data_IF_328980651149
#
_entry.id   IF_328980651149
#
_cell.length_a   1.000
_cell.length_b   1.000
_cell.length_c   1.000
_cell.angle_alpha   90.00
_cell.angle_beta   90.00
_cell.angle_gamma   90.00
#
_symmetry.space_group_name_H-M   'P 1'
#
loop_
_entity.id
_entity.type
_entity.pdbx_description
1 polymer ?
#
# COMPACT_ATOMS: atom_id res chain seq x y z
N UNK A 1 1.31 -5.38 8.49
CA UNK A 1 1.61 -5.14 7.00
C UNK A 1 2.67 -6.21 6.39
N UNK A 2 3.05 -7.15 6.92
CA UNK A 2 4.03 -7.92 6.69
C UNK A 2 3.99 -8.44 5.83
N UNK A 3 3.07 -9.12 5.25
CA UNK A 3 2.37 -9.83 3.98
C UNK A 3 1.75 -8.99 2.82
N UNK A 4 1.38 -7.71 2.69
CA UNK A 4 0.71 -6.66 2.14
C UNK A 4 0.86 -7.03 0.33
N UNK A 5 2.59 -7.21 0.32
CA UNK A 5 2.94 -7.65 -1.22
C UNK A 5 2.49 -8.70 -1.43
N UNK A 6 2.05 -9.85 -0.68
CA UNK A 6 1.52 -11.29 -1.02
C UNK A 6 0.43 -10.91 -1.27
N UNK A 7 -0.53 -10.10 -0.44
CA UNK A 7 -1.66 -9.96 -0.68
C UNK A 7 -2.43 -9.64 -1.89
N UNK A 8 -1.37 -8.34 -2.02
CA UNK A 8 -1.40 -7.32 -3.66
C UNK A 8 -1.35 -8.10 -4.62
N UNK A 9 -0.36 -9.08 -5.00
CA UNK A 9 -0.10 -10.51 -5.82
C UNK A 9 -1.52 -11.17 -5.86
N UNK A 10 -1.49 -11.45 -4.70
CA UNK A 10 -3.24 -12.15 -5.14
C UNK A 10 -4.26 -11.68 -5.39
N UNK A 11 -4.40 -10.62 -5.02
CA UNK A 11 -5.36 -9.72 -5.64
C UNK A 11 -5.43 -9.26 -7.42
N UNK A 12 -4.19 -9.25 -7.39
CA UNK A 12 -3.96 -8.76 -8.75
C UNK A 12 -4.07 -9.93 -9.99
N UNK A 13 -3.95 -11.37 -9.49
CA UNK A 13 -4.24 -12.51 -10.35
C UNK A 13 -5.55 -12.74 -10.27
N UNK A 14 -6.51 -12.32 -9.71
CA UNK A 14 -8.08 -12.30 -9.81
C UNK A 14 -8.40 -11.07 -10.05
N UNK A 15 -8.39 -10.04 -9.53
CA UNK A 15 -9.24 -8.80 -10.25
C UNK A 15 -8.54 -7.89 -10.90
N UNK A 16 -9.39 -7.96 -12.28
CA UNK A 16 -9.63 -7.19 -13.34
C UNK A 16 -10.57 -5.92 -13.44
N UNK A 17 -9.93 -4.84 -14.19
CA UNK A 17 -10.47 -3.71 -14.27
C UNK A 17 -10.99 -2.27 -13.57
N UNK A 18 -10.43 -3.15 -12.24
CA UNK A 18 -10.60 -2.13 -10.81
C UNK A 18 -9.26 -1.37 -10.48
N UNK A 19 -9.23 -0.24 -9.73
CA UNK A 19 -8.13 0.67 -8.89
C UNK A 19 -8.50 0.02 -7.23
N UNK A 20 -7.25 -0.93 -7.07
CA UNK A 20 -7.21 -1.16 -5.74
C UNK A 20 -6.11 -0.88 -4.82
N UNK A 21 -6.28 -0.21 -3.91
CA UNK A 21 -5.48 0.52 -3.44
C UNK A 21 -5.01 -0.36 -1.69
N UNK A 22 -3.96 -1.13 -1.59
CA UNK A 22 -3.54 -1.48 0.13
C UNK A 22 -3.11 -0.76 0.89
N UNK A 23 -3.48 -0.37 2.00
CA UNK A 23 -2.29 0.22 2.84
C UNK A 23 -2.71 0.11 4.55
N UNK A 24 -2.02 0.55 5.57
CA UNK A 24 -2.26 -0.11 6.67
C UNK A 24 -1.28 1.41 7.36
N UNK A 25 -0.61 0.92 8.24
CA UNK A 25 -0.01 1.17 9.38
C UNK A 25 1.21 0.61 9.99
N UNK A 26 2.20 1.48 9.98
CA UNK A 26 3.96 0.60 10.98
C UNK A 26 3.18 0.84 12.09
N UNK A 27 2.65 1.95 13.00
CA UNK A 27 2.13 2.02 13.86
C UNK A 27 0.35 2.30 14.47
N UNK A 28 0.19 1.24 15.30
CA UNK A 28 -1.11 0.50 15.19
C UNK A 28 -1.71 1.81 15.90
N UNK A 29 -3.11 2.76 14.79
CA UNK A 29 -3.88 3.72 14.94
C UNK A 29 -4.51 4.22 16.42
N UNK A 30 -4.53 3.50 17.36
CA UNK A 30 -4.71 3.73 18.69
C UNK A 30 -3.75 4.53 19.43
N UNK A 31 -2.70 4.50 18.65
CA UNK A 31 -1.57 5.00 19.59
C UNK A 31 -1.47 6.86 18.85
N UNK A 32 -1.30 7.93 19.44
CA UNK A 32 -1.72 8.77 19.05
C UNK A 32 -0.38 9.46 18.07
N UNK A 33 0.89 9.15 17.84
CA UNK A 33 1.66 8.85 16.54
C UNK A 33 1.66 7.70 15.77
N UNK A 34 0.71 7.45 15.65
CA UNK A 34 0.29 6.78 14.08
C UNK A 34 0.32 7.55 12.94
N UNK A 35 0.59 6.21 11.78
CA UNK A 35 1.16 6.42 10.32
C UNK A 35 -0.49 6.27 9.59
N UNK A 36 -1.65 5.82 10.18
CA UNK A 36 -2.71 5.14 9.79
C UNK A 36 -3.54 5.70 9.40
N UNK A 37 -4.12 7.13 10.03
CA UNK A 37 -4.89 7.94 9.02
C UNK A 37 -4.26 8.67 7.93
N UNK A 38 -2.99 9.14 7.86
CA UNK A 38 -2.35 9.48 7.03
C UNK A 38 -2.34 8.73 5.79
N UNK A 39 -1.99 7.61 6.05
CA UNK A 39 -1.81 6.35 5.08
C UNK A 39 -3.12 6.23 4.56
N UNK A 40 -4.22 6.40 5.62
CA UNK A 40 -5.75 5.66 4.89
C UNK A 40 -6.26 7.14 3.67
N UNK A 41 -5.81 8.50 3.74
CA UNK A 41 -6.03 8.99 3.69
C UNK A 41 -5.96 9.48 1.92
N UNK A 42 -4.10 9.04 1.49
CA UNK A 42 -3.20 8.99 0.83
C UNK A 42 -4.04 7.95 -0.24
N UNK A 43 -4.57 6.74 0.59
CA UNK A 43 -5.07 5.15 -0.16
C UNK A 43 -6.48 6.16 -0.93
N UNK A 44 -7.40 6.75 0.06
CA UNK A 44 -8.62 7.36 -0.65
C UNK A 44 -8.06 7.99 -1.61
N UNK A 45 -7.28 9.14 -1.67
CA UNK A 45 -7.50 10.09 -2.87
C UNK A 45 -6.48 9.35 -4.13
N UNK A 46 -5.38 7.97 -3.92
CA UNK A 46 -5.47 7.12 -4.52
C UNK A 46 -5.95 6.84 -5.68
N UNK A 47 -6.94 5.86 -5.01
CA UNK A 47 -8.36 4.83 -5.62
C UNK A 47 -8.91 5.53 -6.61
N UNK A 48 -9.28 6.99 -6.28
CA UNK A 48 -9.95 7.99 -7.19
C UNK A 48 -9.58 8.19 -8.45
N UNK A 49 -8.03 8.60 -8.32
CA UNK A 49 -7.36 9.09 -9.53
C UNK A 49 -6.37 8.12 -10.08
N UNK A 50 -5.91 7.37 -9.41
CA UNK A 50 -4.93 5.68 -10.38
C UNK A 50 -6.13 5.26 -11.64
N UNK A 51 -5.54 4.73 -12.38
CA UNK A 51 -5.98 4.11 -13.44
C UNK A 51 -6.32 2.76 -12.91
N UNK A 52 -6.83 2.22 -13.45
CA UNK A 52 -7.43 0.39 -12.98
C UNK A 52 -5.45 -0.27 -12.73
N UNK A 53 -5.68 -0.91 -11.40
CA UNK A 53 -4.37 -1.58 -11.19
C UNK A 53 -4.53 -1.88 -9.38
N UNK A 54 -3.32 -2.44 -9.29
CA UNK A 54 -2.98 -2.98 -7.74
C UNK A 54 -2.16 -2.19 -7.65
N UNK A 55 -2.11 -1.05 -6.46
CA UNK A 55 -1.29 -0.66 -5.87
C UNK A 55 -0.85 -0.91 -4.04
N UNK A 56 0.13 -0.40 -3.85
CA UNK A 56 0.48 0.04 -1.73
C UNK A 56 0.63 1.61 -1.95
N UNK A 57 -0.20 2.05 -0.64
CA UNK A 57 -0.14 3.00 -0.12
C UNK A 57 0.27 3.44 1.04
N UNK A 58 1.72 3.70 1.29
CA UNK A 58 2.51 3.11 2.64
C UNK A 58 3.43 4.12 2.55
N UNK A 59 4.42 4.82 4.24
CA UNK A 59 5.19 5.84 3.48
C UNK A 59 4.88 7.19 3.15
N UNK A 60 3.56 7.78 3.04
CA UNK A 60 3.41 8.96 1.84
C UNK A 60 3.87 8.63 0.13
N UNK A 61 4.00 7.22 0.11
CA UNK A 61 4.66 6.98 -1.62
C UNK A 61 2.96 5.71 -1.78
N UNK A 62 3.23 5.92 -3.35
CA UNK A 62 2.36 5.14 -3.73
C UNK A 62 3.12 4.38 -4.66
N UNK A 63 3.00 2.81 -4.61
CA UNK A 63 3.61 1.98 -5.87
C UNK A 63 2.99 0.93 -6.65
N UNK A 64 3.06 0.50 -7.52
CA UNK A 64 2.92 -0.62 -8.26
C UNK A 64 3.02 -1.76 -8.02
N UNK A 65 1.68 -2.91 -7.42
CA UNK A 65 1.94 -4.34 -6.09
C UNK A 65 3.19 -4.98 -7.08
N UNK A 66 3.58 -4.72 -8.11
CA UNK A 66 5.33 -5.74 -8.86
C UNK A 66 6.01 -5.11 -8.44
N UNK A 67 6.39 -3.84 -8.21
CA UNK A 67 7.27 -3.18 -7.98
C UNK A 67 7.88 -2.34 -7.03
N UNK A 68 7.44 -3.22 -5.87
CA UNK A 68 7.57 -3.34 -4.49
C UNK A 68 7.68 -3.97 -3.77
N UNK A 69 8.20 -3.98 -2.28
CA UNK A 69 8.95 -4.53 -1.05
C UNK A 69 8.90 -4.21 0.12
N UNK A 70 8.10 -4.96 1.17
CA UNK A 70 8.82 -4.06 2.74
C UNK A 70 10.03 -4.12 2.52
N UNK A 71 10.99 -3.44 2.99
CA UNK A 71 12.19 -3.58 3.86
C UNK A 71 11.64 -3.48 5.69
N UNK A 72 12.24 -4.55 5.63
CA UNK A 72 11.75 -5.22 7.32
C UNK A 72 13.00 -4.17 7.98
N UNK A 73 13.90 -4.18 7.47
CA UNK A 73 15.34 -3.26 8.21
C UNK A 73 15.21 -1.98 8.91
N UNK A 74 14.63 -1.37 7.51
CA UNK A 74 14.06 -0.02 7.62
C UNK A 74 12.65 -0.07 7.92
N UNK A 75 11.86 -0.56 7.85
CA UNK A 75 10.45 -0.49 8.38
C UNK A 75 9.64 0.19 7.42
N UNK A 76 9.99 -0.25 5.68
CA UNK A 76 9.52 0.90 5.10
C UNK A 76 8.95 -0.26 4.10
N UNK A 77 8.22 0.62 3.03
CA UNK A 77 8.00 -0.08 1.84
C UNK A 77 8.57 0.75 0.55
N UNK A 78 9.66 0.19 -0.03
CA UNK A 78 10.48 0.76 -1.23
C UNK A 78 10.26 0.16 -2.44
N UNK A 79 10.65 0.69 -3.41
CA UNK A 79 10.20 0.34 -4.72
C UNK A 79 11.47 -0.58 -5.50
N UNK A 80 11.40 -1.34 -5.91
CA UNK A 80 12.24 -2.68 -6.75
C UNK A 80 12.74 -2.10 -8.13
N UNK A 81 13.99 -2.08 -8.60
CA UNK A 81 14.17 -1.51 -9.58
C UNK A 81 13.98 -2.59 -10.71
#
# INVERSE_FOLDING_TARGET
TDTMTETAAAIARNVLGKTVVLTGAMIPYAFGSSDGLFNLGSALSFVQVLPAGIYIAMNGQCFAWDRVRKNRERGEFEEIT
#
